data_IF_608703119628
#
_entry.id   IF_608703119628
#
_cell.length_a   1.000
_cell.length_b   1.000
_cell.length_c   1.000
_cell.angle_alpha   90.00
_cell.angle_beta   90.00
_cell.angle_gamma   90.00
#
_symmetry.space_group_name_H-M   'P 1'
#
loop_
_entity.id
_entity.type
_entity.pdbx_description
1 polymer ?
#
# COMPACT_ATOMS: atom_id res chain seq x y z
N UNK A 1 -6.77 -10.48 29.59
CA UNK A 1 -6.56 -11.07 28.08
C UNK A 1 -5.55 -10.55 27.67
N UNK A 2 -5.90 -10.75 26.06
CA UNK A 2 -4.20 -10.77 25.31
C UNK A 2 -4.52 -9.01 24.87
N UNK A 3 -3.64 -8.52 25.14
CA UNK A 3 -3.04 -7.38 24.34
C UNK A 3 -3.67 -7.20 23.26
N UNK A 4 -4.43 -6.64 22.01
CA UNK A 4 -4.64 -6.42 21.09
C UNK A 4 -3.57 -6.01 20.24
N UNK A 5 -3.04 -7.07 19.18
CA UNK A 5 -1.92 -7.17 18.59
C UNK A 5 -0.73 -6.88 19.11
N UNK A 6 -0.47 -7.39 20.22
CA UNK A 6 0.43 -8.24 20.88
C UNK A 6 1.67 -8.86 20.10
N UNK A 7 2.58 -8.74 20.52
CA UNK A 7 4.04 -10.13 19.37
C UNK A 7 3.56 -10.89 18.67
N UNK A 8 2.40 -11.46 19.42
CA UNK A 8 1.80 -13.08 19.19
C UNK A 8 0.52 -12.77 18.17
N UNK A 9 0.34 -11.59 17.87
CA UNK A 9 -1.03 -11.68 17.01
C UNK A 9 -1.48 -12.41 16.27
N UNK A 10 -2.62 -13.61 16.11
CA UNK A 10 -3.36 -14.74 15.61
C UNK A 10 -1.91 -16.06 15.64
N UNK A 11 -1.05 -15.82 16.42
CA UNK A 11 -0.04 -16.98 16.85
C UNK A 11 -1.10 -17.92 18.28
N UNK A 12 -1.31 -18.81 18.23
CA UNK A 12 -2.67 -19.28 19.69
C UNK A 12 -2.11 -20.30 20.28
N UNK A 13 -1.00 -20.81 19.56
CA UNK A 13 0.10 -22.18 20.40
C UNK A 13 1.76 -21.96 20.54
N UNK A 14 2.27 -22.91 20.66
CA UNK A 14 3.80 -22.94 20.66
C UNK A 14 4.28 -22.78 19.85
N UNK A 15 3.58 -24.00 19.04
CA UNK A 15 4.19 -24.15 17.42
C UNK A 15 3.82 -23.11 16.26
N UNK A 16 3.02 -22.66 16.59
CA UNK A 16 2.60 -21.25 16.00
C UNK A 16 4.13 -20.41 15.67
N UNK A 17 3.84 -20.07 17.08
CA UNK A 17 5.10 -19.34 17.86
C UNK A 17 6.45 -19.53 17.04
N UNK A 18 6.78 -21.14 17.39
CA UNK A 18 8.02 -21.19 16.79
C UNK A 18 8.12 -21.31 15.61
N UNK A 19 7.21 -21.72 14.37
CA UNK A 19 7.06 -21.53 13.37
C UNK A 19 7.42 -20.34 12.59
N UNK A 20 6.55 -19.24 13.37
CA UNK A 20 6.97 -17.84 12.72
C UNK A 20 7.89 -17.35 13.09
N UNK A 21 8.55 -17.47 14.88
CA UNK A 21 9.44 -16.49 14.69
C UNK A 21 11.02 -17.26 14.04
N UNK A 22 10.99 -18.08 14.23
CA UNK A 22 12.05 -18.80 14.08
C UNK A 22 12.65 -19.48 12.54
N UNK A 23 11.41 -19.22 12.04
CA UNK A 23 11.54 -19.72 10.74
C UNK A 23 10.96 -18.29 9.36
N UNK A 24 9.53 -18.42 9.92
CA UNK A 24 8.79 -17.33 8.83
C UNK A 24 9.27 -15.84 9.12
N UNK A 25 8.93 -15.41 10.14
CA UNK A 25 9.60 -13.78 9.86
C UNK A 25 10.60 -12.97 9.37
N UNK A 26 11.63 -13.83 9.47
CA UNK A 26 12.95 -12.95 8.95
C UNK A 26 13.03 -13.48 7.74
N UNK A 27 12.08 -14.30 6.78
CA UNK A 27 12.20 -14.45 5.37
C UNK A 27 11.86 -13.20 4.70
N UNK A 28 12.68 -13.07 3.62
CA UNK A 28 12.48 -12.00 2.33
C UNK A 28 11.18 -12.18 1.80
N UNK A 29 10.86 -10.81 1.31
CA UNK A 29 9.50 -11.20 0.71
C UNK A 29 9.47 -11.24 -1.21
N UNK A 30 8.91 -12.54 -1.67
CA UNK A 30 8.75 -12.15 -3.34
C UNK A 30 7.25 -11.67 -3.14
N UNK A 31 7.62 -10.88 -3.65
CA UNK A 31 5.72 -9.88 -3.97
C UNK A 31 5.61 -10.32 -5.64
N UNK A 32 5.18 -11.77 -5.95
CA UNK A 32 4.82 -12.13 -7.28
C UNK A 32 3.58 -11.15 -8.21
N UNK A 33 3.02 -10.77 -7.60
CA UNK A 33 2.04 -10.11 -8.37
C UNK A 33 1.56 -8.82 -7.49
N UNK A 34 2.11 -7.57 -8.01
CA UNK A 34 0.98 -6.19 -7.24
C UNK A 34 1.08 -5.25 -8.42
N UNK A 35 -0.02 -4.38 -7.54
CA UNK A 35 0.00 -3.00 -9.16
C UNK A 35 0.80 -1.95 -8.21
N UNK A 36 1.56 -1.61 -7.81
CA UNK A 36 2.47 -0.92 -7.80
C UNK A 36 2.78 0.32 -9.08
N UNK A 37 3.27 1.40 -8.87
CA UNK A 37 3.61 1.84 -9.97
C UNK A 37 5.22 1.92 -10.08
N UNK A 38 5.67 1.47 -11.41
CA UNK A 38 7.05 1.38 -11.59
C UNK A 38 7.91 2.37 -11.46
N UNK A 39 7.24 3.66 -12.46
CA UNK A 39 7.73 5.65 -12.08
C UNK A 39 7.99 5.51 -10.33
N UNK A 40 6.73 5.64 -9.80
CA UNK A 40 7.19 6.26 -8.67
C UNK A 40 8.09 5.15 -7.43
N UNK A 41 8.66 4.24 -8.15
CA UNK A 41 10.08 2.85 -7.12
C UNK A 41 11.28 3.34 -8.24
N UNK A 42 11.10 3.91 -9.72
CA UNK A 42 12.33 4.84 -10.26
C UNK A 42 12.52 6.16 -9.51
N UNK A 43 11.51 6.73 -9.87
CA UNK A 43 11.65 8.33 -8.97
C UNK A 43 12.36 8.35 -7.60
N UNK A 44 11.66 7.48 -7.16
CA UNK A 44 12.16 6.97 -5.74
C UNK A 44 11.22 8.12 -4.59
N UNK A 45 9.86 8.07 -4.96
CA UNK A 45 9.03 9.32 -4.36
C UNK A 45 8.53 9.53 -3.57
N UNK A 46 9.21 10.36 -3.09
CA UNK A 46 8.94 10.93 -1.75
C UNK A 46 7.41 11.24 -1.07
N UNK A 47 6.48 11.12 -0.06
CA UNK A 47 5.40 11.12 0.38
C UNK A 47 5.24 12.50 0.97
N UNK A 48 3.96 12.93 0.96
CA UNK A 48 3.99 14.77 1.54
C UNK A 48 3.17 14.50 2.47
N UNK A 49 2.66 13.48 3.48
CA UNK A 49 1.58 12.77 4.31
C UNK A 49 1.33 11.48 4.45
N UNK A 50 0.88 11.13 5.17
CA UNK A 50 0.14 9.85 5.49
C UNK A 50 -1.16 10.07 4.92
N UNK A 51 -1.62 10.69 4.49
CA UNK A 51 -3.60 10.77 3.39
C UNK A 51 -2.48 10.03 2.37
N UNK A 52 -1.73 10.69 2.16
CA UNK A 52 -1.31 10.24 0.14
C UNK A 52 -0.48 8.63 0.21
N UNK A 53 0.27 8.13 1.05
CA UNK A 53 1.03 7.33 1.36
C UNK A 53 -0.08 6.12 1.79
N UNK A 54 -1.39 6.59 2.15
CA UNK A 54 -1.86 5.69 2.78
C UNK A 54 -3.45 5.27 2.35
N UNK A 55 -3.50 6.83 1.92
CA UNK A 55 -5.43 6.78 1.58
C UNK A 55 -5.91 6.91 -0.09
N UNK A 56 -4.28 7.59 -0.84
CA UNK A 56 -4.63 7.72 -1.89
C UNK A 56 -5.04 6.11 -2.56
N UNK A 57 -4.66 5.29 -1.90
CA UNK A 57 -4.84 3.52 -2.51
C UNK A 57 -4.78 2.88 -1.04
N UNK A 58 -4.99 1.63 -1.25
CA UNK A 58 -6.36 0.59 -2.25
C UNK A 58 -7.28 1.23 -1.90
N UNK A 59 -9.10 0.82 -2.76
CA UNK A 59 -9.77 1.46 -2.45
C UNK A 59 -10.97 0.73 -1.66
N UNK A 60 -10.26 -0.45 -0.75
CA UNK A 60 -10.85 -0.83 0.66
C UNK A 60 -11.33 -0.11 1.52
N UNK A 61 -10.41 1.00 2.01
CA UNK A 61 -10.75 2.55 2.60
C UNK A 61 -11.79 2.88 2.31
N UNK A 62 -11.67 3.05 0.81
CA UNK A 62 -12.98 4.20 0.28
C UNK A 62 -14.20 3.81 0.56
N UNK A 63 -14.10 2.04 0.13
CA UNK A 63 -15.01 1.38 0.04
C UNK A 63 -15.92 1.49 1.82
N UNK A 64 -15.06 1.16 2.71
CA UNK A 64 -15.16 1.39 4.49
C UNK A 64 -16.19 2.64 5.02
N UNK A 65 -15.22 4.03 4.25
CA UNK A 65 -15.36 5.33 4.36
C UNK A 65 -17.22 5.61 3.61
N UNK A 66 -17.62 4.90 2.50
CA UNK A 66 -18.46 5.28 1.90
C UNK A 66 -19.64 4.07 2.81
N UNK A 67 -19.55 3.40 3.16
CA UNK A 67 -20.09 2.06 4.32
C UNK A 67 -20.20 2.89 5.19
N UNK A 68 -19.64 3.99 5.50
CA UNK A 68 -19.89 3.98 7.31
C UNK A 68 -20.52 5.68 7.22
N UNK A 69 -21.17 5.84 5.72
CA UNK A 69 -21.72 7.62 5.38
C UNK A 69 -20.44 8.48 5.41
N UNK A 70 -19.83 8.57 5.36
CA UNK A 70 -18.65 9.77 5.33
C UNK A 70 -19.06 10.52 3.77
N UNK A 71 -19.03 11.42 3.74
CA UNK A 71 -19.15 12.13 2.04
C UNK A 71 -18.28 12.26 1.28
N UNK A 72 -18.47 12.02 0.03
CA UNK A 72 -17.62 11.79 -1.02
C UNK A 72 -16.23 12.61 -1.18
N UNK A 73 -16.79 13.77 -0.43
CA UNK A 73 -15.55 15.03 -0.53
C UNK A 73 -14.46 14.66 0.37
N UNK A 74 -14.50 13.68 1.56
CA UNK A 74 -14.03 13.36 2.49
C UNK A 74 -13.19 12.03 2.22
N UNK A 75 -13.60 11.63 0.97
CA UNK A 75 -12.80 10.28 0.49
C UNK A 75 -12.24 10.63 -0.92
N UNK A 76 -12.52 10.98 -1.91
CA UNK A 76 -11.69 11.33 -2.88
C UNK A 76 -11.90 12.63 -4.24
N UNK A 77 -12.66 13.82 -3.36
CA UNK A 77 -13.21 14.66 -3.64
C UNK A 77 -11.89 15.83 -2.59
N UNK A 78 -12.41 17.13 -2.70
CA UNK A 78 -11.48 18.17 -2.92
C UNK A 78 -10.82 18.46 -0.97
N UNK A 79 -11.49 18.10 -0.27
CA UNK A 79 -11.19 18.12 1.02
C UNK A 79 -9.88 17.89 1.31
N UNK A 80 -8.99 18.68 2.52
CA UNK A 80 -7.98 18.63 2.87
C UNK A 80 -7.63 17.14 3.39
N UNK A 81 -6.46 16.75 2.88
CA UNK A 81 -5.74 15.51 3.38
C UNK A 81 -5.64 15.26 5.48
N UNK A 82 -5.54 16.23 5.54
CA UNK A 82 -6.01 15.81 6.81
C UNK A 82 -7.46 15.79 7.19
N UNK A 83 -8.16 15.97 6.71
CA UNK A 83 -9.73 15.93 6.80
C UNK A 83 -10.07 14.94 6.51
N UNK A 84 -9.82 14.22 5.56
CA UNK A 84 -9.47 12.98 4.76
C UNK A 84 -8.85 11.71 5.88
N UNK A 85 -7.95 11.95 6.45
CA UNK A 85 -7.51 11.26 7.32
C UNK A 85 -8.35 10.99 8.31
N UNK A 86 -8.69 12.33 8.85
CA UNK A 86 -9.30 12.45 10.16
C UNK A 86 -10.64 11.69 10.12
N UNK A 87 -11.26 12.03 8.81
CA UNK A 87 -12.33 10.63 8.46
C UNK A 87 -12.24 9.49 8.32
N UNK A 88 -11.00 8.80 8.13
CA UNK A 88 -10.79 8.03 8.22
C UNK A 88 -10.54 7.24 9.78
N UNK A 89 -10.05 8.37 10.60
CA UNK A 89 -9.84 7.61 12.00
C UNK A 89 -11.35 7.51 12.62
N UNK A 90 -12.75 8.67 11.79
CA UNK A 90 -13.70 8.30 12.65
C UNK A 90 -14.13 7.11 11.79
N UNK A 91 -13.58 5.98 11.01
CA UNK A 91 -14.37 5.11 10.49
C UNK A 91 -13.90 3.83 11.26
N UNK A 92 -12.71 3.77 11.49
CA UNK A 92 -11.78 2.28 12.20
C UNK A 92 -12.49 2.31 13.50
N UNK A 93 -13.45 2.20 14.46
CA UNK A 93 -13.70 1.93 15.06
C UNK A 93 -15.01 0.49 14.83
N UNK A 94 -15.58 1.63 13.68
CA UNK A 94 -16.50 0.72 13.16
C UNK A 94 -16.53 -0.09 12.08
N UNK A 95 -15.11 -0.62 12.14
CA UNK A 95 -13.80 -1.68 11.13
C UNK A 95 -13.80 -2.92 11.74
N UNK A 96 -14.56 -2.95 13.09
CA UNK A 96 -14.32 -3.98 14.46
C UNK A 96 -14.43 -5.42 13.82
N UNK A 97 -13.81 -6.19 13.22
CA UNK A 97 -14.01 -7.98 12.46
C UNK A 97 -13.66 -7.72 10.91
N UNK A 98 -13.46 -6.33 10.93
CA UNK A 98 -12.80 -6.16 8.97
C UNK A 98 -11.75 -6.24 9.28
N UNK A 99 -11.07 -6.57 7.72
CA UNK A 99 -9.23 -6.87 8.26
C UNK A 99 -8.98 -5.44 8.22
N UNK A 100 -9.49 -4.22 7.81
CA UNK A 100 -8.92 -2.88 7.76
C UNK A 100 -8.69 -2.76 8.89
N UNK A 101 -9.44 -2.86 10.24
CA UNK A 101 -8.85 -2.88 11.31
C UNK A 101 -7.57 -3.27 11.99
N UNK A 102 -6.87 -4.67 11.47
CA UNK A 102 -6.13 -5.04 11.67
C UNK A 102 -4.83 -4.64 10.51
N UNK A 103 -5.24 -4.42 8.91
CA UNK A 103 -3.87 -3.51 8.58
C UNK A 103 -3.45 -2.25 9.00
N UNK A 104 -4.72 -1.55 9.31
CA UNK A 104 -4.59 0.26 9.90
C UNK A 104 -3.26 0.16 11.48
N UNK A 105 -3.42 -1.30 12.37
CA UNK A 105 -3.21 -1.22 13.21
C UNK A 105 -1.24 -1.62 13.14
N UNK A 106 -1.68 -2.46 11.97
CA UNK A 106 -0.56 -3.38 11.63
C UNK A 106 0.65 -2.40 11.12
N UNK A 107 0.14 -1.21 9.66
CA UNK A 107 0.70 -0.50 9.13
C UNK A 107 1.55 0.12 10.39
N UNK A 108 0.52 1.09 11.13
CA UNK A 108 1.18 1.59 12.05
C UNK A 108 2.19 1.74 12.90
N UNK A 109 1.98 0.39 13.27
CA UNK A 109 2.75 -0.35 14.30
C UNK A 109 4.62 -0.45 13.63
N UNK A 110 4.47 -1.79 12.23
CA UNK A 110 5.38 -1.53 11.82
C UNK A 110 6.07 -0.41 10.70
N UNK A 111 5.81 0.43 10.24
CA UNK A 111 6.17 1.59 9.67
C UNK A 111 6.17 2.64 10.85
N UNK A 112 5.45 3.14 11.55
CA UNK A 112 5.52 4.23 12.34
C UNK A 112 6.10 4.21 14.11
N UNK A 113 6.07 3.03 14.11
CA UNK A 113 6.16 3.02 15.46
C UNK A 113 5.28 3.04 16.12
N UNK A 114 3.95 2.72 16.29
CA UNK A 114 2.74 3.56 16.42
C UNK A 114 2.27 2.11 17.54
N UNK A 115 1.56 2.15 18.56
CA UNK A 115 0.85 0.64 18.88
C UNK A 115 -0.47 1.89 19.49
N UNK A 116 -0.85 2.73 19.45
CA UNK A 116 -2.37 3.82 19.73
C UNK A 116 -3.10 3.60 18.97
N UNK A 117 -4.45 2.80 19.75
CA UNK A 117 -5.55 2.26 18.87
C UNK A 117 -6.18 3.93 17.49
N UNK A 118 -6.27 3.98 16.85
CA UNK A 118 -7.05 4.76 15.71
C UNK A 118 -8.34 4.74 15.56
N UNK A 119 -8.71 6.32 15.95
CA UNK A 119 -9.85 6.43 16.52
C UNK A 119 -9.38 8.52 16.19
N UNK A 120 -11.31 9.08 16.09
CA UNK A 120 -11.26 10.51 16.54
C UNK A 120 -10.52 11.17 17.46
N UNK A 121 -9.92 10.36 18.36
CA UNK A 121 -9.30 11.20 19.82
C UNK A 121 -8.02 11.13 19.38
N UNK A 122 -7.62 10.06 19.58
CA UNK A 122 -5.94 9.54 18.39
C UNK A 122 -5.56 10.04 17.47
N UNK A 123 -6.15 10.68 16.61
CA UNK A 123 -5.86 10.70 14.82
C UNK A 123 -4.78 12.29 14.69
N UNK A 124 -5.19 13.41 15.92
CA UNK A 124 -4.27 14.47 15.71
C UNK A 124 -3.14 14.14 16.06
N UNK A 125 -3.29 13.10 16.90
CA UNK A 125 -1.33 12.75 17.90
C UNK A 125 -0.39 11.96 16.33
N UNK A 126 -1.39 10.82 16.30
CA UNK A 126 -1.38 9.95 15.41
C UNK A 126 -0.54 11.03 13.83
N UNK A 127 -1.27 11.63 13.45
CA UNK A 127 -1.09 12.07 12.16
C UNK A 127 0.35 13.20 12.31
N UNK A 128 0.32 13.83 13.62
CA UNK A 128 1.57 14.34 13.50
C UNK A 128 2.61 13.73 13.58
N UNK A 129 2.78 12.59 14.68
CA UNK A 129 3.65 11.43 14.28
C UNK A 129 4.13 11.10 13.34
N UNK A 130 3.12 10.47 12.25
CA UNK A 130 3.24 10.27 11.04
C UNK A 130 4.32 11.07 10.01
N UNK A 131 3.00 11.73 9.88
CA UNK A 131 4.21 12.99 9.64
C UNK A 131 5.16 13.44 9.31
N UNK A 132 6.04 13.76 10.68
CA UNK A 132 7.27 13.71 11.31
C UNK A 132 8.28 13.04 10.67
N UNK A 133 7.69 11.58 10.50
CA UNK A 133 8.36 10.09 9.92
C UNK A 133 8.99 10.43 8.56
N UNK A 134 7.53 10.99 7.64
CA UNK A 134 7.38 10.80 6.95
C UNK A 134 8.18 12.12 6.33
N UNK A 135 8.26 13.18 6.99
CA UNK A 135 8.98 14.31 5.98
C UNK A 135 10.28 13.85 6.59
N UNK A 136 10.98 13.11 7.12
CA UNK A 136 12.41 12.73 7.57
C UNK A 136 12.72 11.85 5.86
N UNK A 137 14.34 11.19 6.57
CA UNK A 137 14.87 10.55 5.92
C UNK A 137 13.93 8.86 5.86
N UNK A 138 14.42 8.04 4.68
CA UNK A 138 13.86 6.39 4.78
C UNK A 138 12.54 6.09 4.55
N UNK A 139 11.42 7.97 4.44
CA UNK A 139 10.30 7.47 3.96
C UNK A 139 10.24 8.04 2.50
N UNK A 140 10.49 6.96 1.38
CA UNK A 140 10.45 7.47 0.50
C UNK A 140 10.35 5.91 -0.10
N UNK A 141 9.57 5.47 -1.59
CA UNK A 141 8.82 4.41 -2.12
C UNK A 141 9.92 3.24 -2.13
N UNK A 142 11.20 3.34 -2.40
CA UNK A 142 12.21 2.65 -2.43
C UNK A 142 12.83 2.06 -0.87
N UNK A 143 12.26 2.88 0.25
CA UNK A 143 13.16 2.92 1.59
C UNK A 143 12.09 1.86 1.93
N UNK A 144 10.67 2.29 1.79
CA UNK A 144 9.62 1.12 2.37
C UNK A 144 9.70 -0.26 1.94
N UNK A 145 10.23 -0.60 0.72
CA UNK A 145 10.12 -1.81 -0.17
C UNK A 145 11.48 -2.22 0.34
N UNK A 146 12.24 -1.62 0.90
CA UNK A 146 13.62 -2.24 1.84
C UNK A 146 13.22 -2.33 2.61
N UNK A 147 12.58 -1.47 3.81
CA UNK A 147 11.91 -2.07 4.86
C UNK A 147 11.39 -2.98 4.87
N UNK A 148 10.74 -3.54 4.28
CA UNK A 148 9.64 -4.61 4.17
C UNK A 148 10.82 -5.95 4.04
N UNK A 149 11.65 -6.25 3.79
CA UNK A 149 12.78 -6.73 3.19
C UNK A 149 12.25 -7.59 1.63
N UNK A 150 11.62 -6.94 0.94
CA UNK A 150 11.60 -7.10 -0.40
C UNK A 150 12.62 -7.57 -1.19
N UNK A 151 12.32 -8.47 -1.50
CA UNK A 151 13.42 -9.05 -3.27
C UNK A 151 13.38 -9.15 -4.60
N UNK A 152 12.08 -9.37 -4.74
CA UNK A 152 11.24 -8.98 -6.12
C UNK A 152 9.85 -8.42 -6.17
N UNK A 153 9.28 -7.62 -7.15
CA UNK A 153 8.51 -7.42 -7.22
C UNK A 153 7.89 -7.70 -8.69
N UNK A 154 6.71 -7.61 -8.79
CA UNK A 154 5.85 -8.43 -9.86
C UNK A 154 4.97 -7.42 -10.23
N UNK A 155 5.15 -6.31 -10.99
CA UNK A 155 4.11 -4.99 -11.42
C UNK A 155 3.08 -5.82 -12.51
N UNK A 156 2.22 -5.13 -12.91
CA UNK A 156 1.49 -5.87 -13.55
C UNK A 156 1.21 -4.34 -14.62
N UNK A 157 1.58 -5.20 -15.87
CA UNK A 157 1.70 -4.27 -17.11
C UNK A 157 0.59 -4.62 -18.41
N UNK A 158 0.39 -3.74 -19.01
CA UNK A 158 -0.32 -3.73 -20.29
C UNK A 158 0.38 -3.91 -21.76
N UNK A 159 -0.07 -5.14 -22.23
CA UNK A 159 0.77 -5.19 -23.18
C UNK A 159 0.94 -3.82 -24.56
N UNK A 160 0.14 -2.87 -23.96
CA UNK A 160 1.21 -1.47 -24.93
C UNK A 160 2.32 -0.95 -24.03
N UNK A 161 2.26 -1.10 -23.13
CA UNK A 161 3.44 -0.51 -22.29
C UNK A 161 5.06 -0.66 -22.87
N UNK A 162 5.73 0.79 -23.04
CA UNK A 162 6.95 0.71 -23.03
C UNK A 162 7.91 -0.25 -22.00
N UNK A 163 7.61 -0.51 -20.94
CA UNK A 163 8.32 -0.35 -19.66
C UNK A 163 9.99 0.19 -19.54
N UNK A 164 9.28 1.42 -20.18
CA UNK A 164 10.34 2.16 -20.00
C UNK A 164 11.30 2.52 -17.99
N UNK A 165 9.96 2.23 -17.19
CA UNK A 165 10.43 2.69 -15.67
C UNK A 165 11.22 1.13 -15.10
N UNK A 166 10.82 -0.24 -16.22
CA UNK A 166 11.61 -1.40 -15.47
C UNK A 166 12.60 -1.38 -15.88
N UNK A 167 13.30 -1.03 -17.04
CA UNK A 167 14.50 -0.86 -17.89
C UNK A 167 15.54 0.47 -17.06
N UNK A 168 14.96 1.11 -16.59
CA UNK A 168 15.84 2.29 -15.60
C UNK A 168 16.19 1.83 -14.91
N UNK A 169 14.87 0.71 -13.85
CA UNK A 169 15.43 0.32 -12.59
C UNK A 169 16.39 -0.60 -12.28
N UNK A 170 16.22 -1.32 -13.44
CA UNK A 170 17.30 -2.63 -13.89
C UNK A 170 18.56 -1.83 -14.01
N UNK A 171 18.50 -0.42 -14.75
CA UNK A 171 20.24 -0.20 -14.62
C UNK A 171 20.69 0.75 -13.74
N UNK A 172 19.58 1.03 -12.11
CA UNK A 172 20.39 1.93 -10.95
C UNK A 172 20.96 0.73 -10.36
N UNK A 173 22.21 1.23 -9.69
CA UNK A 173 23.00 0.27 -9.18
C UNK A 173 22.63 0.74 -7.41
N UNK A 174 21.77 1.44 -6.96
CA UNK A 174 21.84 2.07 -6.06
C UNK A 174 20.21 1.00 -5.10
N UNK A 175 19.49 -0.26 -5.94
CA UNK A 175 18.30 -0.47 -5.61
C UNK A 175 18.41 -1.69 -5.92
N UNK A 176 18.29 -2.53 -4.83
CA UNK A 176 19.03 -4.51 -5.01
C UNK A 176 17.53 -4.90 -5.15
N UNK A 177 16.29 -4.27 -5.28
CA UNK A 177 15.27 -5.22 -5.25
C UNK A 177 14.76 -4.98 -6.96
N UNK A 178 14.37 -6.55 -7.89
CA UNK A 178 13.77 -6.63 -8.69
C UNK A 178 12.69 -6.26 -8.89
N UNK A 179 12.21 -5.25 -10.19
CA UNK A 179 11.16 -4.82 -10.54
C UNK A 179 10.65 -5.34 -11.57
N UNK A 180 10.16 -6.41 -11.92
CA UNK A 180 9.68 -7.29 -12.88
C UNK A 180 8.34 -6.79 -13.59
N UNK A 181 7.82 -6.83 -15.10
CA UNK A 181 6.81 -6.53 -15.45
C UNK A 181 5.99 -7.76 -15.86
N UNK A 182 4.90 -8.05 -15.68
CA UNK A 182 4.32 -9.04 -15.96
C UNK A 182 2.92 -8.79 -16.71
N UNK A 183 2.54 -9.75 -17.61
CA UNK A 183 2.06 -9.55 -18.86
C UNK A 183 0.41 -9.60 -18.34
N UNK A 184 -0.70 -8.01 -18.52
CA UNK A 184 -2.02 -8.45 -18.19
C UNK A 184 -2.78 -8.09 -19.92
N UNK A 185 -2.95 -8.89 -20.31
CA UNK A 185 -3.41 -8.68 -21.61
C UNK A 185 -5.32 -8.43 -21.54
N UNK A 186 -5.65 -8.23 -20.78
CA UNK A 186 -7.03 -7.70 -20.19
C UNK A 186 -8.13 -7.22 -21.69
N UNK A 187 -7.43 -6.42 -21.92
CA UNK A 187 -8.30 -5.38 -23.06
C UNK A 187 -8.26 -6.21 -24.46
N UNK A 188 -7.59 -6.91 -24.53
CA UNK A 188 -7.38 -7.89 -25.86
C UNK A 188 -8.34 -8.83 -26.16
N UNK A 189 -8.68 -9.33 -24.78
CA UNK A 189 -9.70 -10.76 -24.27
C UNK A 189 -11.51 -9.89 -24.36
N UNK A 190 -11.45 -8.44 -23.99
CA UNK A 190 -12.48 -7.88 -23.72
C UNK A 190 -12.95 -6.94 -25.44
N UNK A 191 -13.12 -7.81 -26.10
CA UNK A 191 -13.59 -7.16 -27.43
C UNK A 191 -15.05 -5.98 -27.38
N UNK A 192 -15.84 -6.90 -26.37
CA UNK A 192 -17.08 -5.84 -26.18
C UNK A 192 -16.86 -4.76 -25.92
N UNK A 193 -15.83 -4.24 -25.11
CA UNK A 193 -15.46 -3.07 -24.53
C UNK A 193 -15.35 -1.91 -25.92
N UNK A 194 -16.08 -0.36 -25.65
CA UNK A 194 -16.26 0.75 -26.23
C UNK A 194 -14.66 1.17 -26.41
N UNK A 195 -13.52 0.71 -25.45
CA UNK A 195 -12.46 1.06 -25.63
C UNK A 195 -11.05 -0.06 -26.82
N UNK A 196 -12.00 -1.17 -27.05
CA UNK A 196 -11.00 -1.95 -27.94
C UNK A 196 -10.40 -1.54 -29.01
N UNK A 197 -11.26 -0.65 -30.01
CA UNK A 197 -11.20 -0.22 -31.44
C UNK A 197 -9.62 0.42 -30.77
N UNK A 198 -9.83 1.50 -29.96
CA UNK A 198 -8.34 2.31 -29.72
C UNK A 198 -7.11 1.62 -29.08
N UNK A 199 -7.67 0.57 -28.17
CA UNK A 199 -6.26 -0.02 -27.74
C UNK A 199 -5.76 -0.98 -28.88
N UNK A 200 -6.50 -1.37 -29.38
CA UNK A 200 -5.99 -2.24 -30.60
C UNK A 200 -5.38 -1.18 -31.36
N UNK A 201 -5.61 -0.22 -31.88
CA UNK A 201 -4.40 0.51 -32.74
C UNK A 201 -3.44 0.95 -31.81
N UNK A 202 -3.23 1.12 -30.76
CA UNK A 202 -1.81 1.23 -30.07
C UNK A 202 -1.64 0.09 -29.75
N UNK A 203 -1.83 -0.90 -29.89
CA UNK A 203 -1.02 -2.83 -29.97
C UNK A 203 -0.19 -2.55 -31.09
N UNK A 204 -0.82 -1.87 -32.05
CA UNK A 204 -0.35 -2.12 -33.62
C UNK A 204 0.83 -1.27 -33.92
N UNK A 205 0.74 -0.29 -32.88
CA UNK A 205 2.20 0.36 -33.47
C UNK A 205 3.52 -0.14 -32.10
N UNK A 206 3.12 -0.62 -31.22
CA UNK A 206 4.56 -1.36 -30.60
C UNK A 206 5.41 -2.68 -30.96
#
# INVERSE_FOLDING_TARGET
MKTFMDENFLLLNDTAISLYYDYAKNMPIIDYHCHLNPKEIYENKKFKNITEVWLYGDHYKWRAMRSNGIDEKYITGDSSDYDKFLSWAKTIPMAIGNPLYNWTHLELKRFFGIDDILNEKTAPKIWEKTNKLISGEGFTARELIKKSNVKVIFTTDDPVDMLEYHKKIKECNDFDVKVLPTFRPDKALQIEKHTFQSWIKKLSEV
#
